data_IF_999583525704
#
_entry.id   IF_999583525704
#
_cell.length_a   1.000
_cell.length_b   1.000
_cell.length_c   1.000
_cell.angle_alpha   90.00
_cell.angle_beta   90.00
_cell.angle_gamma   90.00
#
_symmetry.space_group_name_H-M   'P 1'
#
loop_
_entity.id
_entity.type
_entity.pdbx_description
1 polymer ?
2 non-polymer ?
3 water ?
#
# COMPACT_ATOMS: atom_id res chain seq x y z
N UNK A 1 2.26 -20.86 -7.64
CA UNK A 1 0.98 -20.11 -7.85
C UNK A 1 0.81 -19.73 -9.35
N UNK A 2 1.90 -19.74 -10.13
CA UNK A 2 1.94 -19.40 -11.58
C UNK A 2 0.65 -19.81 -12.30
N UNK A 3 0.25 -21.09 -12.19
CA UNK A 3 -0.79 -21.74 -13.04
C UNK A 3 -2.09 -20.94 -12.96
N UNK A 4 -2.34 -20.34 -11.79
CA UNK A 4 -3.50 -19.44 -11.53
C UNK A 4 -3.51 -18.26 -12.51
N UNK A 5 -2.34 -17.82 -12.97
CA UNK A 5 -2.14 -16.54 -13.69
C UNK A 5 -1.82 -16.79 -15.17
N UNK A 6 -1.54 -18.04 -15.54
CA UNK A 6 -1.04 -18.42 -16.89
C UNK A 6 -2.21 -18.52 -17.85
N UNK A 7 -2.04 -18.00 -19.07
CA UNK A 7 -2.97 -18.17 -20.19
C UNK A 7 -4.14 -17.21 -20.11
N UNK A 8 -5.00 -17.28 -21.12
CA UNK A 8 -6.23 -16.46 -21.23
C UNK A 8 -7.13 -16.69 -20.00
N UNK A 9 -7.26 -17.91 -19.51
CA UNK A 9 -8.10 -18.22 -18.32
C UNK A 9 -7.46 -17.58 -17.08
N UNK A 10 -6.13 -17.45 -17.04
CA UNK A 10 -5.40 -16.85 -15.92
C UNK A 10 -5.50 -15.33 -15.88
N UNK A 11 -6.06 -14.71 -16.93
CA UNK A 11 -5.94 -13.25 -17.21
C UNK A 11 -6.83 -12.48 -16.22
N UNK A 12 -8.03 -12.96 -15.97
CA UNK A 12 -8.97 -12.38 -14.97
C UNK A 12 -8.16 -12.07 -13.68
N UNK A 13 -7.44 -13.06 -13.13
CA UNK A 13 -6.73 -12.90 -11.84
C UNK A 13 -5.34 -12.25 -12.05
N UNK A 14 -4.69 -12.45 -13.20
CA UNK A 14 -3.44 -11.72 -13.52
C UNK A 14 -3.71 -10.21 -13.48
N UNK A 15 -4.79 -9.75 -14.11
CA UNK A 15 -5.12 -8.29 -14.19
C UNK A 15 -5.37 -7.76 -12.77
N UNK A 16 -6.18 -8.45 -11.97
CA UNK A 16 -6.47 -8.07 -10.55
C UNK A 16 -5.17 -8.04 -9.73
N UNK A 17 -4.31 -9.05 -9.87
CA UNK A 17 -2.98 -9.07 -9.21
C UNK A 17 -2.27 -7.75 -9.50
N UNK A 18 -2.17 -7.38 -10.78
CA UNK A 18 -1.36 -6.21 -11.24
C UNK A 18 -2.07 -4.91 -10.80
N UNK A 19 -3.40 -4.93 -10.67
CA UNK A 19 -4.19 -3.78 -10.15
C UNK A 19 -3.80 -3.47 -8.69
N UNK A 20 -3.49 -4.48 -7.90
CA UNK A 20 -3.14 -4.33 -6.47
C UNK A 20 -1.71 -3.80 -6.33
N UNK A 21 -0.89 -3.86 -7.38
CA UNK A 21 0.52 -3.39 -7.33
C UNK A 21 0.50 -1.87 -7.07
N UNK A 22 1.41 -1.40 -6.22
CA UNK A 22 1.51 0.02 -5.78
C UNK A 22 1.76 0.93 -6.98
N UNK A 23 2.41 0.42 -8.04
CA UNK A 23 2.75 1.23 -9.23
C UNK A 23 1.52 1.37 -10.12
N UNK A 24 0.52 0.50 -9.98
CA UNK A 24 -0.69 0.47 -10.86
C UNK A 24 -1.87 1.15 -10.15
N UNK A 25 -2.09 0.86 -8.85
CA UNK A 25 -3.07 1.61 -7.99
C UNK A 25 -4.47 1.47 -8.57
N UNK A 26 -4.80 0.31 -9.11
CA UNK A 26 -6.20 -0.09 -9.40
C UNK A 26 -6.61 0.17 -10.83
N UNK A 27 -5.77 0.86 -11.61
CA UNK A 27 -6.07 1.28 -13.02
C UNK A 27 -6.12 0.03 -13.90
N UNK A 28 -7.30 -0.28 -14.42
CA UNK A 28 -7.57 -1.52 -15.19
C UNK A 28 -6.81 -1.42 -16.51
N UNK A 29 -6.71 -0.22 -17.06
CA UNK A 29 -6.10 0.00 -18.40
C UNK A 29 -4.64 -0.43 -18.32
N UNK A 30 -3.91 0.14 -17.37
CA UNK A 30 -2.45 -0.11 -17.23
C UNK A 30 -2.27 -1.61 -16.93
N UNK A 31 -3.15 -2.18 -16.10
CA UNK A 31 -3.10 -3.58 -15.62
C UNK A 31 -3.26 -4.55 -16.80
N UNK A 32 -4.17 -4.25 -17.72
CA UNK A 32 -4.48 -5.08 -18.92
C UNK A 32 -3.29 -5.04 -19.87
N UNK A 33 -2.79 -3.84 -20.19
CA UNK A 33 -1.57 -3.63 -21.04
C UNK A 33 -0.37 -4.30 -20.36
N UNK A 34 -0.16 -4.09 -19.06
CA UNK A 34 0.95 -4.74 -18.28
C UNK A 34 0.83 -6.27 -18.38
N UNK A 35 -0.39 -6.79 -18.21
CA UNK A 35 -0.72 -8.24 -18.27
C UNK A 35 -0.24 -8.81 -19.61
N UNK A 36 -0.40 -8.07 -20.71
CA UNK A 36 -0.01 -8.54 -22.07
C UNK A 36 1.51 -8.60 -22.21
N UNK A 37 2.26 -7.86 -21.39
CA UNK A 37 3.70 -7.56 -21.66
C UNK A 37 4.60 -8.19 -20.60
N UNK A 38 4.08 -8.68 -19.48
CA UNK A 38 4.94 -9.28 -18.42
C UNK A 38 5.21 -10.75 -18.77
N UNK A 39 6.24 -11.31 -18.14
CA UNK A 39 6.58 -12.74 -18.15
C UNK A 39 6.67 -13.20 -16.70
N UNK A 40 6.00 -14.31 -16.38
CA UNK A 40 5.96 -14.88 -15.02
C UNK A 40 7.28 -15.58 -14.76
N UNK A 41 7.88 -15.36 -13.60
CA UNK A 41 9.10 -16.08 -13.12
C UNK A 41 8.88 -16.53 -11.69
N UNK A 42 9.27 -17.75 -11.34
CA UNK A 42 9.40 -18.14 -9.93
C UNK A 42 10.84 -17.79 -9.49
N UNK A 43 11.02 -17.43 -8.23
CA UNK A 43 12.35 -17.14 -7.66
C UNK A 43 12.57 -18.07 -6.47
N UNK A 44 13.63 -18.87 -6.51
CA UNK A 44 14.05 -19.74 -5.37
C UNK A 44 14.51 -18.86 -4.22
N UNK A 45 14.22 -19.25 -2.97
CA UNK A 45 14.78 -18.61 -1.76
C UNK A 45 16.28 -18.46 -1.97
N UNK A 46 16.84 -17.28 -1.64
CA UNK A 46 18.30 -17.04 -1.64
C UNK A 46 18.82 -16.59 -3.01
N UNK A 47 18.06 -16.83 -4.08
CA UNK A 47 18.31 -16.27 -5.43
C UNK A 47 18.46 -14.75 -5.32
N UNK A 48 19.45 -14.21 -6.02
CA UNK A 48 19.61 -12.76 -6.21
C UNK A 48 18.95 -12.40 -7.54
N UNK A 49 17.68 -11.99 -7.50
CA UNK A 49 16.90 -11.61 -8.71
C UNK A 49 17.67 -10.49 -9.41
N UNK A 50 18.17 -9.53 -8.62
CA UNK A 50 18.97 -8.37 -9.06
C UNK A 50 20.25 -8.35 -8.23
N UNK A 51 21.37 -8.02 -8.85
CA UNK A 51 22.68 -7.89 -8.18
C UNK A 51 23.18 -6.47 -8.36
N UNK A 52 23.67 -5.88 -7.28
CA UNK A 52 24.20 -4.50 -7.24
C UNK A 52 25.31 -4.36 -8.28
N UNK A 53 25.30 -3.25 -9.03
CA UNK A 53 26.38 -2.79 -9.93
C UNK A 53 26.41 -3.65 -11.20
N UNK A 54 25.42 -4.52 -11.40
CA UNK A 54 25.12 -5.13 -12.70
C UNK A 54 24.24 -4.17 -13.49
N UNK A 55 24.10 -4.46 -14.77
CA UNK A 55 23.56 -3.54 -15.79
C UNK A 55 22.31 -4.17 -16.41
N UNK A 56 21.51 -4.92 -15.63
CA UNK A 56 20.12 -5.25 -15.99
C UNK A 56 19.24 -4.04 -15.63
N UNK A 57 18.09 -3.91 -16.28
CA UNK A 57 17.21 -2.71 -16.14
C UNK A 57 15.74 -3.10 -16.23
N UNK A 58 15.45 -4.37 -15.96
CA UNK A 58 14.08 -4.94 -15.89
C UNK A 58 13.40 -4.46 -14.62
N UNK A 59 12.07 -4.36 -14.67
CA UNK A 59 11.19 -4.11 -13.51
C UNK A 59 10.46 -5.41 -13.18
N UNK A 60 10.38 -5.72 -11.88
CA UNK A 60 9.67 -6.87 -11.33
C UNK A 60 8.52 -6.34 -10.45
N UNK A 61 7.30 -6.78 -10.76
CA UNK A 61 6.10 -6.64 -9.90
C UNK A 61 5.98 -7.90 -9.01
N UNK A 62 6.07 -7.74 -7.68
CA UNK A 62 6.10 -8.88 -6.73
C UNK A 62 4.67 -9.31 -6.47
N UNK A 63 4.28 -10.47 -6.99
CA UNK A 63 2.92 -11.05 -6.75
C UNK A 63 2.95 -11.80 -5.42
N UNK A 64 3.96 -12.64 -5.22
CA UNK A 64 4.09 -13.54 -4.05
C UNK A 64 5.53 -13.52 -3.55
N UNK A 65 5.69 -13.55 -2.23
CA UNK A 65 6.97 -13.76 -1.55
C UNK A 65 7.58 -12.42 -1.20
N UNK A 66 8.81 -12.43 -0.71
CA UNK A 66 9.49 -11.20 -0.26
C UNK A 66 11.00 -11.33 -0.48
N UNK A 67 11.65 -10.18 -0.56
CA UNK A 67 13.03 -10.02 -1.05
C UNK A 67 13.73 -8.97 -0.19
N UNK A 68 14.99 -9.21 0.11
CA UNK A 68 15.91 -8.28 0.82
C UNK A 68 16.47 -7.28 -0.19
N UNK A 69 16.47 -5.98 0.16
CA UNK A 69 17.25 -4.92 -0.56
C UNK A 69 18.57 -4.72 0.21
N UNK A 70 19.69 -5.03 -0.44
CA UNK A 70 21.05 -5.10 0.15
C UNK A 70 21.95 -4.15 -0.64
N UNK A 71 22.53 -3.18 0.03
CA UNK A 71 23.54 -2.27 -0.55
C UNK A 71 24.84 -2.44 0.22
N UNK A 72 25.94 -2.63 -0.50
CA UNK A 72 27.31 -2.68 0.06
C UNK A 72 27.38 -3.58 1.30
N UNK A 73 26.69 -4.73 1.26
CA UNK A 73 26.75 -5.78 2.28
C UNK A 73 25.64 -5.67 3.32
N UNK A 74 24.95 -4.52 3.41
CA UNK A 74 23.98 -4.24 4.51
C UNK A 74 22.56 -4.25 3.93
N UNK A 75 21.62 -4.94 4.61
CA UNK A 75 20.17 -4.88 4.29
C UNK A 75 19.62 -3.52 4.76
N UNK A 76 18.75 -2.90 3.95
CA UNK A 76 18.19 -1.53 4.21
C UNK A 76 16.67 -1.57 4.10
N UNK A 77 16.10 -2.66 3.61
CA UNK A 77 14.65 -2.85 3.44
C UNK A 77 14.34 -4.26 2.96
N UNK A 78 13.06 -4.61 3.01
CA UNK A 78 12.48 -5.83 2.37
C UNK A 78 11.26 -5.38 1.58
N UNK A 79 10.95 -6.09 0.50
CA UNK A 79 9.81 -5.78 -0.39
C UNK A 79 9.01 -7.07 -0.61
N UNK A 80 7.68 -6.97 -0.56
CA UNK A 80 6.75 -8.11 -0.58
C UNK A 80 5.63 -7.91 -1.59
N UNK A 81 4.50 -8.63 -1.44
CA UNK A 81 3.41 -8.55 -2.40
C UNK A 81 2.98 -7.11 -2.74
N UNK A 82 2.75 -6.83 -4.03
CA UNK A 82 2.22 -5.54 -4.54
C UNK A 82 3.30 -4.45 -4.53
N UNK A 83 4.49 -4.78 -4.04
CA UNK A 83 5.69 -3.92 -4.19
C UNK A 83 6.25 -4.14 -5.59
N UNK A 84 7.16 -3.28 -6.01
CA UNK A 84 7.96 -3.45 -7.25
C UNK A 84 9.44 -3.23 -6.94
N UNK A 85 10.30 -3.79 -7.78
CA UNK A 85 11.76 -3.60 -7.70
C UNK A 85 12.31 -3.42 -9.11
N UNK A 86 13.43 -2.69 -9.25
CA UNK A 86 14.16 -2.49 -10.51
C UNK A 86 13.72 -1.24 -11.24
N UNK A 87 12.80 -0.43 -10.67
CA UNK A 87 12.28 0.78 -11.37
C UNK A 87 13.42 1.80 -11.55
N UNK A 88 14.38 1.84 -10.63
CA UNK A 88 15.45 2.88 -10.62
C UNK A 88 16.31 2.74 -11.89
N UNK A 89 16.83 1.56 -12.22
CA UNK A 89 17.57 1.28 -13.48
C UNK A 89 16.67 1.53 -14.71
N UNK A 90 15.41 1.10 -14.67
CA UNK A 90 14.45 1.25 -15.79
C UNK A 90 14.22 2.72 -16.19
N UNK A 91 14.23 3.68 -15.26
CA UNK A 91 13.93 5.12 -15.59
C UNK A 91 15.24 5.90 -15.80
N UNK A 92 16.40 5.32 -15.49
CA UNK A 92 17.74 5.94 -15.68
C UNK A 92 18.53 5.10 -16.67
N UNK A 93 18.70 5.55 -17.94
CA UNK A 93 19.31 4.75 -18.99
C UNK A 93 20.77 4.33 -18.76
N UNK A 94 21.51 5.09 -17.94
CA UNK A 94 22.97 4.94 -17.71
C UNK A 94 23.29 4.45 -16.29
N UNK A 95 22.30 4.18 -15.42
CA UNK A 95 22.55 3.75 -14.00
C UNK A 95 22.54 2.22 -13.89
N UNK A 96 23.54 1.67 -13.22
CA UNK A 96 23.61 0.24 -12.83
C UNK A 96 22.60 0.00 -11.70
N UNK A 97 22.20 -1.25 -11.51
CA UNK A 97 21.43 -1.71 -10.33
C UNK A 97 22.04 -1.09 -9.07
N UNK A 98 21.22 -0.39 -8.26
CA UNK A 98 21.66 0.36 -7.04
C UNK A 98 21.87 -0.60 -5.88
N UNK A 99 21.30 -1.81 -5.96
CA UNK A 99 21.17 -2.78 -4.84
C UNK A 99 21.10 -4.21 -5.37
N UNK A 100 21.56 -5.15 -4.56
CA UNK A 100 21.17 -6.57 -4.68
C UNK A 100 19.78 -6.72 -4.10
N UNK A 101 18.92 -7.47 -4.78
CA UNK A 101 17.57 -7.86 -4.33
C UNK A 101 17.54 -9.39 -4.24
N UNK A 102 17.41 -9.94 -3.04
CA UNK A 102 17.59 -11.39 -2.78
C UNK A 102 16.31 -11.94 -2.19
N UNK A 103 15.79 -13.03 -2.76
CA UNK A 103 14.59 -13.75 -2.25
C UNK A 103 14.85 -14.26 -0.82
N UNK A 104 14.20 -13.65 0.16
CA UNK A 104 14.13 -14.15 1.57
C UNK A 104 13.52 -15.55 1.54
N UNK A 105 12.63 -15.78 0.57
CA UNK A 105 11.81 -17.01 0.40
C UNK A 105 11.44 -17.14 -1.08
N UNK A 106 10.92 -18.32 -1.45
CA UNK A 106 10.22 -18.60 -2.73
C UNK A 106 9.24 -17.45 -3.03
N UNK A 107 9.43 -16.82 -4.19
CA UNK A 107 8.61 -15.67 -4.71
C UNK A 107 8.05 -15.99 -6.08
N UNK A 108 6.98 -15.30 -6.45
CA UNK A 108 6.48 -15.22 -7.83
C UNK A 108 6.42 -13.74 -8.23
N UNK A 109 7.01 -13.40 -9.38
CA UNK A 109 7.14 -12.00 -9.86
C UNK A 109 6.67 -11.92 -11.31
N UNK A 110 6.16 -10.76 -11.72
CA UNK A 110 5.91 -10.41 -13.13
C UNK A 110 7.04 -9.51 -13.62
N UNK A 111 7.80 -9.97 -14.62
CA UNK A 111 8.97 -9.25 -15.19
C UNK A 111 8.53 -8.49 -16.46
N UNK A 112 8.90 -7.23 -16.57
CA UNK A 112 8.73 -6.39 -17.80
C UNK A 112 10.09 -5.79 -18.12
N UNK A 113 10.51 -5.87 -19.39
CA UNK A 113 11.78 -5.26 -19.87
C UNK A 113 11.65 -3.72 -19.84
N UNK A 114 12.78 -3.03 -19.72
CA UNK A 114 12.85 -1.55 -19.83
C UNK A 114 12.19 -1.09 -21.14
N UNK A 115 12.47 -1.74 -22.27
CA UNK A 115 11.93 -1.32 -23.60
C UNK A 115 10.40 -1.35 -23.61
N UNK A 116 9.79 -2.44 -23.13
CA UNK A 116 8.31 -2.60 -23.09
C UNK A 116 7.69 -1.63 -22.06
N UNK A 117 8.39 -1.41 -20.93
CA UNK A 117 7.91 -0.51 -19.85
C UNK A 117 7.92 0.93 -20.32
N UNK A 118 9.05 1.41 -20.86
CA UNK A 118 9.23 2.80 -21.36
C UNK A 118 8.18 3.10 -22.43
N UNK A 119 7.89 2.12 -23.31
CA UNK A 119 6.87 2.26 -24.38
C UNK A 119 5.48 2.44 -23.76
N UNK A 120 5.17 1.70 -22.70
CA UNK A 120 3.88 1.79 -21.96
C UNK A 120 3.79 3.12 -21.20
N UNK A 121 4.85 3.50 -20.47
CA UNK A 121 4.88 4.69 -19.58
C UNK A 121 4.90 5.98 -20.40
N UNK A 122 5.52 5.93 -21.58
CA UNK A 122 5.49 7.00 -22.62
C UNK A 122 4.15 7.75 -22.51
N UNK A 123 3.05 7.00 -22.59
CA UNK A 123 1.66 7.51 -22.72
C UNK A 123 0.80 6.98 -21.56
N UNK A 124 1.41 6.69 -20.40
CA UNK A 124 0.70 6.44 -19.12
C UNK A 124 1.51 7.12 -18.01
N UNK A 125 1.66 8.44 -18.14
CA UNK A 125 2.40 9.34 -17.24
C UNK A 125 2.27 8.86 -15.79
N UNK A 126 1.06 8.47 -15.35
CA UNK A 126 0.76 8.20 -13.92
C UNK A 126 1.67 7.09 -13.37
N UNK A 127 2.33 6.32 -14.24
CA UNK A 127 3.32 5.28 -13.82
C UNK A 127 4.58 5.99 -13.27
N UNK A 128 5.06 7.01 -13.97
CA UNK A 128 6.19 7.87 -13.49
C UNK A 128 5.76 8.52 -12.17
N UNK A 129 4.52 8.99 -12.07
CA UNK A 129 3.98 9.62 -10.85
C UNK A 129 4.06 8.62 -9.70
N UNK A 130 3.57 7.40 -9.91
CA UNK A 130 3.40 6.39 -8.84
C UNK A 130 4.77 5.88 -8.40
N UNK A 131 5.72 5.79 -9.33
CA UNK A 131 7.16 5.51 -9.05
C UNK A 131 7.71 6.61 -8.14
N UNK A 132 7.46 7.88 -8.49
CA UNK A 132 7.92 9.06 -7.72
C UNK A 132 7.42 8.95 -6.28
N UNK A 133 6.17 8.56 -6.10
CA UNK A 133 5.50 8.43 -4.78
C UNK A 133 6.25 7.39 -3.93
N UNK A 134 6.50 6.20 -4.50
CA UNK A 134 7.28 5.12 -3.85
C UNK A 134 8.65 5.66 -3.44
N UNK A 135 9.40 6.26 -4.36
CA UNK A 135 10.76 6.79 -4.10
C UNK A 135 10.68 7.88 -3.01
N UNK A 136 9.66 8.75 -3.05
CA UNK A 136 9.37 9.74 -1.99
C UNK A 136 9.27 9.04 -0.63
N UNK A 137 8.54 7.92 -0.57
CA UNK A 137 8.33 7.15 0.69
C UNK A 137 9.66 6.58 1.19
N UNK A 138 10.45 5.94 0.32
CA UNK A 138 11.75 5.34 0.70
C UNK A 138 12.66 6.44 1.25
N UNK A 139 12.49 7.67 0.76
CA UNK A 139 13.39 8.83 1.05
C UNK A 139 13.03 9.37 2.43
N UNK A 140 11.74 9.28 2.79
CA UNK A 140 11.11 9.95 3.95
C UNK A 140 11.06 9.02 5.17
N UNK A 141 11.75 7.87 5.11
CA UNK A 141 11.58 6.78 6.10
C UNK A 141 12.85 6.60 6.94
N UNK A 142 12.73 6.74 8.27
CA UNK A 142 13.72 6.30 9.30
C UNK A 142 15.13 6.76 8.90
N UNK A 143 15.35 8.09 8.85
CA UNK A 143 16.66 8.71 8.53
C UNK A 143 17.69 8.25 9.58
N UNK A 144 17.30 8.28 10.87
CA UNK A 144 18.16 8.03 12.06
C UNK A 144 19.53 8.71 11.86
N UNK A 145 20.51 8.37 12.71
CA UNK A 145 21.86 8.98 12.70
C UNK A 145 22.86 7.91 12.21
N UNK A 146 23.69 8.27 11.24
CA UNK A 146 24.85 7.45 10.80
C UNK A 146 25.93 7.59 11.87
N UNK A 147 26.36 6.46 12.44
CA UNK A 147 27.40 6.37 13.50
C UNK A 147 28.75 6.69 12.86
N UNK A 148 29.57 7.48 13.54
CA UNK A 148 31.03 7.58 13.33
C UNK A 148 31.71 6.75 14.44
N UNK A 149 32.47 5.72 14.05
CA UNK A 149 33.33 4.93 14.96
C UNK A 149 34.65 5.66 15.13
N UNK A 150 35.11 5.80 16.36
CA UNK A 150 36.40 6.45 16.71
C UNK A 150 37.41 5.35 17.06
N UNK A 151 38.57 5.41 16.42
CA UNK A 151 39.68 4.45 16.56
C UNK A 151 40.93 5.22 16.99
N UNK A 152 41.63 4.71 18.01
CA UNK A 152 43.00 5.16 18.39
C UNK A 152 44.01 4.10 17.95
N UNK A 153 44.93 4.47 17.04
CA UNK A 153 45.96 3.60 16.41
C UNK A 153 47.35 3.88 17.00
N UNK A 154 47.97 2.85 17.58
CA UNK A 154 49.39 2.81 17.96
C UNK A 154 50.16 1.93 16.97
N UNK A 155 50.87 2.59 16.04
CA UNK A 155 51.52 2.00 14.84
C UNK A 155 52.98 1.67 15.10
N UNK A 156 53.39 0.45 14.75
CA UNK A 156 54.76 -0.10 14.93
C UNK A 156 55.21 -0.73 13.61
N UNK A 157 56.37 -0.31 13.09
CA UNK A 157 56.98 -0.76 11.82
C UNK A 157 58.12 -1.75 12.13
N UNK A 158 58.30 -2.74 11.26
CA UNK A 158 59.41 -3.74 11.32
C UNK A 158 59.96 -3.95 9.91
N UNK B 1 -6.40 21.99 4.32
CA UNK B 1 -6.58 20.82 3.42
C UNK B 1 -7.91 20.93 2.68
N UNK B 2 -9.01 21.02 3.41
CA UNK B 2 -10.39 20.85 2.85
C UNK B 2 -10.57 21.74 1.61
N UNK B 3 -9.91 22.90 1.59
CA UNK B 3 -9.95 23.89 0.48
C UNK B 3 -9.61 23.20 -0.85
N UNK B 4 -8.59 22.34 -0.84
CA UNK B 4 -8.06 21.62 -2.02
C UNK B 4 -9.15 20.75 -2.66
N UNK B 5 -10.07 20.21 -1.86
CA UNK B 5 -10.99 19.12 -2.26
C UNK B 5 -12.44 19.61 -2.36
N UNK B 6 -12.69 20.90 -2.10
CA UNK B 6 -14.05 21.51 -2.10
C UNK B 6 -14.35 22.16 -3.47
N UNK B 7 -15.61 22.08 -3.92
CA UNK B 7 -16.12 22.78 -5.10
C UNK B 7 -15.78 22.04 -6.36
N UNK B 8 -15.86 22.71 -7.52
CA UNK B 8 -15.48 22.12 -8.84
C UNK B 8 -13.95 21.99 -8.89
N UNK B 9 -13.23 22.99 -8.38
CA UNK B 9 -11.74 23.07 -8.43
C UNK B 9 -11.19 21.83 -7.72
N UNK B 10 -11.80 21.46 -6.59
CA UNK B 10 -11.31 20.42 -5.67
C UNK B 10 -11.63 19.02 -6.15
N UNK B 11 -12.69 18.87 -6.95
CA UNK B 11 -13.26 17.55 -7.38
C UNK B 11 -12.17 16.61 -7.92
N UNK B 12 -11.25 17.12 -8.74
CA UNK B 12 -10.16 16.30 -9.36
C UNK B 12 -9.28 15.68 -8.25
N UNK B 13 -9.00 16.44 -7.18
CA UNK B 13 -8.12 16.03 -6.06
C UNK B 13 -8.92 15.14 -5.11
N UNK B 14 -10.24 15.38 -5.00
CA UNK B 14 -11.16 14.63 -4.11
C UNK B 14 -11.31 13.21 -4.67
N UNK B 15 -11.73 13.11 -5.95
CA UNK B 15 -11.89 11.82 -6.67
C UNK B 15 -10.58 11.02 -6.61
N UNK B 16 -9.43 11.70 -6.72
CA UNK B 16 -8.07 11.10 -6.76
C UNK B 16 -7.73 10.50 -5.40
N UNK B 17 -8.00 11.21 -4.30
CA UNK B 17 -7.79 10.70 -2.93
C UNK B 17 -8.76 9.55 -2.67
N UNK B 18 -9.96 9.60 -3.28
CA UNK B 18 -11.03 8.59 -3.10
C UNK B 18 -10.67 7.31 -3.88
N UNK B 19 -10.21 7.42 -5.13
CA UNK B 19 -9.91 6.22 -5.95
C UNK B 19 -8.66 5.54 -5.36
N UNK B 20 -7.88 6.27 -4.55
CA UNK B 20 -6.73 5.72 -3.78
C UNK B 20 -7.22 5.05 -2.49
N UNK B 21 -8.51 5.10 -2.18
CA UNK B 21 -9.01 4.51 -0.90
C UNK B 21 -8.94 2.98 -1.01
N UNK B 22 -8.55 2.31 0.09
CA UNK B 22 -8.50 0.82 0.21
C UNK B 22 -9.82 0.18 -0.27
N UNK B 23 -10.95 0.89 -0.17
CA UNK B 23 -12.30 0.35 -0.45
C UNK B 23 -12.69 0.57 -1.92
N UNK B 24 -12.05 1.52 -2.62
CA UNK B 24 -12.45 1.95 -3.99
C UNK B 24 -11.50 1.31 -5.03
N UNK B 25 -10.24 1.11 -4.67
CA UNK B 25 -9.24 0.28 -5.43
C UNK B 25 -9.10 0.81 -6.87
N UNK B 26 -9.08 2.13 -7.05
CA UNK B 26 -8.78 2.80 -8.33
C UNK B 26 -9.98 2.98 -9.25
N UNK B 27 -11.15 2.41 -8.92
CA UNK B 27 -12.35 2.49 -9.79
C UNK B 27 -12.86 3.93 -9.82
N UNK B 28 -13.03 4.49 -11.02
CA UNK B 28 -13.27 5.95 -11.27
C UNK B 28 -14.76 6.23 -11.09
N UNK B 29 -15.60 5.39 -11.66
CA UNK B 29 -17.07 5.48 -11.59
C UNK B 29 -17.48 5.54 -10.11
N UNK B 30 -16.88 4.68 -9.29
CA UNK B 30 -17.23 4.53 -7.86
C UNK B 30 -16.79 5.78 -7.12
N UNK B 31 -15.56 6.25 -7.37
CA UNK B 31 -14.97 7.48 -6.81
C UNK B 31 -15.85 8.69 -7.14
N UNK B 32 -16.30 8.80 -8.39
CA UNK B 32 -17.11 9.95 -8.88
C UNK B 32 -18.44 9.98 -8.12
N UNK B 33 -19.09 8.82 -7.97
CA UNK B 33 -20.40 8.68 -7.30
C UNK B 33 -20.22 8.91 -5.80
N UNK B 34 -19.18 8.33 -5.22
CA UNK B 34 -18.79 8.56 -3.81
C UNK B 34 -18.71 10.08 -3.57
N UNK B 35 -17.93 10.79 -4.39
CA UNK B 35 -17.74 12.25 -4.32
C UNK B 35 -19.11 12.95 -4.32
N UNK B 36 -20.05 12.52 -5.16
CA UNK B 36 -21.39 13.14 -5.28
C UNK B 36 -22.17 13.03 -3.96
N UNK B 37 -21.82 12.09 -3.08
CA UNK B 37 -22.65 11.78 -1.87
C UNK B 37 -21.83 11.79 -0.57
N UNK B 38 -20.62 12.39 -0.55
CA UNK B 38 -19.86 12.57 0.71
C UNK B 38 -19.94 14.03 1.17
N UNK B 39 -19.72 14.24 2.47
CA UNK B 39 -19.45 15.57 3.07
C UNK B 39 -18.06 15.52 3.69
N UNK B 40 -17.19 16.43 3.27
CA UNK B 40 -15.88 16.68 3.88
C UNK B 40 -16.08 17.28 5.26
N UNK B 41 -15.40 16.71 6.26
CA UNK B 41 -15.31 17.26 7.62
C UNK B 41 -13.84 17.28 8.00
N UNK B 42 -13.39 18.37 8.61
CA UNK B 42 -12.11 18.43 9.33
C UNK B 42 -12.32 17.80 10.71
N UNK B 43 -11.44 16.89 11.10
CA UNK B 43 -11.40 16.31 12.46
C UNK B 43 -10.14 16.86 13.12
N UNK B 44 -10.26 17.34 14.36
CA UNK B 44 -9.14 17.95 15.10
C UNK B 44 -8.45 16.87 15.93
N UNK B 45 -7.12 16.94 16.05
CA UNK B 45 -6.33 16.23 17.08
C UNK B 45 -7.20 16.04 18.32
N UNK B 46 -7.33 14.81 18.84
CA UNK B 46 -7.99 14.53 20.12
C UNK B 46 -9.49 14.26 19.99
N UNK B 47 -10.16 14.81 18.96
CA UNK B 47 -11.63 14.68 18.80
C UNK B 47 -12.00 13.22 18.46
N UNK B 48 -12.88 12.61 19.26
CA UNK B 48 -13.44 11.25 19.02
C UNK B 48 -14.44 11.28 17.85
N UNK B 49 -14.00 10.95 16.64
CA UNK B 49 -14.85 10.90 15.41
C UNK B 49 -16.05 9.97 15.64
N UNK B 50 -15.81 8.85 16.35
CA UNK B 50 -16.79 7.75 16.59
C UNK B 50 -16.54 7.25 18.01
N UNK B 51 -17.61 6.93 18.76
CA UNK B 51 -17.53 6.40 20.15
C UNK B 51 -18.07 4.97 20.19
N UNK B 52 -17.31 4.06 20.82
CA UNK B 52 -17.70 2.65 21.06
C UNK B 52 -19.08 2.59 21.72
N UNK B 53 -19.92 1.62 21.32
CA UNK B 53 -21.23 1.29 21.95
C UNK B 53 -22.21 2.47 21.77
N UNK B 54 -21.88 3.41 20.88
CA UNK B 54 -22.76 4.46 20.36
C UNK B 54 -23.50 3.90 19.12
N UNK B 55 -24.60 4.52 18.67
CA UNK B 55 -25.36 3.97 17.53
C UNK B 55 -25.45 4.97 16.36
N UNK B 56 -24.31 5.56 15.96
CA UNK B 56 -24.10 6.20 14.64
C UNK B 56 -23.71 5.10 13.64
N UNK B 57 -23.98 5.28 12.34
CA UNK B 57 -23.66 4.26 11.31
C UNK B 57 -23.18 4.90 10.01
N UNK B 58 -22.51 6.05 10.09
CA UNK B 58 -21.82 6.71 8.94
C UNK B 58 -20.47 6.03 8.69
N UNK B 59 -20.06 6.01 7.42
CA UNK B 59 -18.72 5.56 6.95
C UNK B 59 -17.88 6.81 6.67
N UNK B 60 -16.61 6.76 7.02
CA UNK B 60 -15.62 7.84 6.77
C UNK B 60 -14.45 7.28 5.96
N UNK B 61 -14.16 7.92 4.83
CA UNK B 61 -12.89 7.74 4.08
C UNK B 61 -11.86 8.73 4.62
N UNK B 62 -10.75 8.24 5.14
CA UNK B 62 -9.63 9.08 5.66
C UNK B 62 -8.83 9.59 4.46
N UNK B 63 -8.91 10.89 4.19
CA UNK B 63 -8.18 11.57 3.07
C UNK B 63 -6.83 12.08 3.59
N UNK B 64 -6.81 12.70 4.77
CA UNK B 64 -5.57 13.23 5.38
C UNK B 64 -5.55 12.94 6.88
N UNK B 65 -4.35 12.77 7.43
CA UNK B 65 -4.15 12.53 8.87
C UNK B 65 -4.34 11.07 9.24
N UNK B 66 -4.30 10.78 10.52
CA UNK B 66 -4.32 9.40 11.08
C UNK B 66 -5.12 9.42 12.37
N UNK B 67 -5.69 8.28 12.75
CA UNK B 67 -6.66 8.16 13.87
C UNK B 67 -6.39 6.87 14.62
N UNK B 68 -6.49 6.93 15.94
CA UNK B 68 -6.37 5.80 16.88
C UNK B 68 -7.68 4.99 16.88
N UNK B 69 -7.58 3.66 16.81
CA UNK B 69 -8.70 2.69 17.03
C UNK B 69 -8.59 2.14 18.44
N UNK B 70 -9.65 2.31 19.25
CA UNK B 70 -9.65 2.09 20.72
C UNK B 70 -10.82 1.16 21.07
N UNK B 71 -10.52 0.10 21.83
CA UNK B 71 -11.54 -0.85 22.40
C UNK B 71 -11.34 -0.91 23.91
N UNK B 72 -12.35 -0.49 24.67
CA UNK B 72 -12.35 -0.41 26.15
C UNK B 72 -11.06 0.29 26.62
N UNK B 73 -10.86 1.55 26.21
CA UNK B 73 -9.85 2.45 26.80
C UNK B 73 -8.47 2.31 26.18
N UNK B 74 -8.21 1.24 25.43
CA UNK B 74 -6.84 0.90 24.94
C UNK B 74 -6.86 0.71 23.43
N UNK B 75 -5.84 1.25 22.76
CA UNK B 75 -5.69 1.29 21.28
C UNK B 75 -5.32 -0.10 20.77
N UNK B 76 -5.72 -0.43 19.55
CA UNK B 76 -5.46 -1.76 18.92
C UNK B 76 -4.87 -1.58 17.52
N UNK B 77 -5.07 -0.41 16.91
CA UNK B 77 -4.54 -0.09 15.56
C UNK B 77 -4.54 1.42 15.34
N UNK B 78 -3.86 1.85 14.27
CA UNK B 78 -3.94 3.23 13.70
C UNK B 78 -4.33 3.10 12.24
N UNK B 79 -5.31 3.90 11.79
CA UNK B 79 -5.73 3.95 10.37
C UNK B 79 -5.29 5.30 9.80
N UNK B 80 -4.55 5.27 8.70
CA UNK B 80 -3.97 6.47 8.08
C UNK B 80 -4.72 6.82 6.81
N UNK B 81 -4.18 7.72 5.96
CA UNK B 81 -4.79 8.02 4.67
C UNK B 81 -4.96 6.76 3.81
N UNK B 82 -6.07 6.73 3.05
CA UNK B 82 -6.49 5.63 2.14
C UNK B 82 -7.19 4.52 2.93
N UNK B 83 -7.23 4.61 4.26
CA UNK B 83 -8.07 3.73 5.12
C UNK B 83 -9.51 4.25 5.10
N UNK B 84 -10.41 3.54 5.81
CA UNK B 84 -11.79 3.97 6.15
C UNK B 84 -12.07 3.62 7.61
N UNK B 85 -13.21 4.06 8.14
CA UNK B 85 -13.71 3.71 9.50
C UNK B 85 -15.24 3.70 9.46
N UNK B 86 -15.87 2.94 10.36
CA UNK B 86 -17.34 2.86 10.50
C UNK B 86 -17.98 1.94 9.48
N UNK B 87 -17.17 1.21 8.71
CA UNK B 87 -17.62 0.34 7.58
C UNK B 87 -18.42 -0.86 8.13
N UNK B 88 -18.11 -1.30 9.36
CA UNK B 88 -18.76 -2.46 10.02
C UNK B 88 -20.22 -2.10 10.32
N UNK B 89 -20.48 -0.88 10.81
CA UNK B 89 -21.83 -0.37 11.13
C UNK B 89 -22.58 0.02 9.84
N UNK B 90 -22.01 -0.23 8.67
CA UNK B 90 -22.71 -0.16 7.36
C UNK B 90 -22.69 -1.55 6.69
N UNK B 91 -22.46 -2.59 7.48
CA UNK B 91 -22.37 -4.01 7.06
C UNK B 91 -23.24 -4.83 8.03
N UNK B 92 -23.27 -4.41 9.29
CA UNK B 92 -24.17 -4.90 10.36
C UNK B 92 -25.08 -3.74 10.75
N UNK B 93 -26.24 -3.59 10.07
CA UNK B 93 -27.11 -2.43 10.30
C UNK B 93 -27.80 -2.35 11.67
N UNK B 94 -27.84 -3.44 12.47
CA UNK B 94 -28.51 -3.49 13.80
C UNK B 94 -27.47 -3.36 14.92
N UNK B 95 -26.25 -2.92 14.61
CA UNK B 95 -25.10 -3.03 15.53
C UNK B 95 -24.52 -1.64 15.83
N UNK B 96 -24.25 -1.42 17.13
CA UNK B 96 -23.57 -0.23 17.68
C UNK B 96 -22.12 -0.25 17.19
N UNK B 97 -21.42 0.88 17.34
CA UNK B 97 -19.98 1.03 17.00
C UNK B 97 -19.16 0.05 17.84
N UNK B 98 -18.23 -0.68 17.22
CA UNK B 98 -17.41 -1.74 17.89
C UNK B 98 -16.21 -1.09 18.60
N UNK B 99 -15.83 0.12 18.17
CA UNK B 99 -14.60 0.84 18.60
C UNK B 99 -14.84 2.35 18.63
N UNK B 100 -14.12 3.05 19.51
CA UNK B 100 -13.91 4.52 19.48
C UNK B 100 -12.82 4.82 18.44
N UNK B 101 -12.92 5.95 17.73
CA UNK B 101 -11.92 6.37 16.72
C UNK B 101 -11.49 7.82 17.03
N UNK B 102 -10.34 7.98 17.70
CA UNK B 102 -9.83 9.30 18.18
C UNK B 102 -8.69 9.76 17.27
N UNK B 103 -8.85 10.91 16.62
CA UNK B 103 -7.87 11.49 15.67
C UNK B 103 -6.54 11.77 16.39
N UNK B 104 -5.45 11.29 15.82
CA UNK B 104 -4.08 11.34 16.41
C UNK B 104 -3.45 12.68 16.01
N UNK B 105 -3.95 13.28 14.93
CA UNK B 105 -3.56 14.63 14.44
C UNK B 105 -4.73 15.20 13.64
N UNK B 106 -4.61 16.42 13.13
CA UNK B 106 -5.67 17.01 12.30
C UNK B 106 -5.85 16.10 11.07
N UNK B 107 -7.10 15.80 10.74
CA UNK B 107 -7.50 14.90 9.63
C UNK B 107 -8.48 15.63 8.72
N UNK B 108 -8.50 15.24 7.45
CA UNK B 108 -9.62 15.49 6.51
C UNK B 108 -10.26 14.14 6.21
N UNK B 109 -11.51 13.93 6.66
CA UNK B 109 -12.33 12.72 6.36
C UNK B 109 -13.49 13.10 5.42
N UNK B 110 -13.90 12.17 4.56
CA UNK B 110 -15.12 12.22 3.74
C UNK B 110 -16.18 11.31 4.36
N UNK B 111 -17.28 11.90 4.85
CA UNK B 111 -18.39 11.20 5.51
C UNK B 111 -19.48 10.90 4.47
N UNK B 112 -19.93 9.65 4.40
CA UNK B 112 -21.12 9.24 3.61
C UNK B 112 -22.06 8.54 4.59
N UNK B 113 -23.38 8.74 4.42
CA UNK B 113 -24.41 8.09 5.25
C UNK B 113 -24.50 6.61 4.85
N UNK B 114 -24.89 5.76 5.81
CA UNK B 114 -25.26 4.36 5.57
C UNK B 114 -26.25 4.28 4.40
N UNK B 115 -27.29 5.12 4.39
CA UNK B 115 -28.37 5.13 3.37
C UNK B 115 -27.73 5.25 1.99
N UNK B 116 -26.92 6.30 1.79
CA UNK B 116 -26.30 6.63 0.49
C UNK B 116 -25.30 5.54 0.08
N UNK B 117 -24.51 5.06 1.04
CA UNK B 117 -23.47 4.04 0.81
C UNK B 117 -24.11 2.73 0.33
N UNK B 118 -25.10 2.23 1.09
CA UNK B 118 -25.89 1.01 0.77
C UNK B 118 -26.47 1.12 -0.64
N UNK B 119 -27.13 2.23 -0.94
CA UNK B 119 -27.73 2.48 -2.27
C UNK B 119 -26.64 2.35 -3.36
N UNK B 120 -25.45 2.89 -3.08
CA UNK B 120 -24.32 2.91 -4.03
C UNK B 120 -23.77 1.49 -4.20
N UNK B 121 -23.51 0.82 -3.07
CA UNK B 121 -22.88 -0.51 -3.01
C UNK B 121 -23.82 -1.55 -3.60
N UNK B 122 -25.14 -1.33 -3.50
CA UNK B 122 -26.16 -2.36 -3.86
C UNK B 122 -25.99 -2.75 -5.33
N UNK B 123 -25.76 -1.75 -6.19
CA UNK B 123 -25.59 -1.95 -7.66
C UNK B 123 -24.10 -2.03 -8.02
N UNK B 124 -23.21 -1.97 -7.01
CA UNK B 124 -21.73 -1.96 -7.16
C UNK B 124 -21.11 -3.01 -6.25
N UNK B 125 -21.24 -4.28 -6.62
CA UNK B 125 -20.77 -5.48 -5.88
C UNK B 125 -19.36 -5.26 -5.31
N UNK B 126 -18.47 -4.61 -6.07
CA UNK B 126 -17.01 -4.52 -5.78
C UNK B 126 -16.74 -3.82 -4.44
N UNK B 127 -17.59 -2.89 -4.03
CA UNK B 127 -17.44 -2.18 -2.73
C UNK B 127 -17.51 -3.21 -1.60
N UNK B 128 -18.50 -4.09 -1.60
CA UNK B 128 -18.65 -5.18 -0.59
C UNK B 128 -17.47 -6.16 -0.69
N UNK B 129 -17.00 -6.47 -1.91
CA UNK B 129 -15.81 -7.33 -2.09
C UNK B 129 -14.58 -6.63 -1.49
N UNK B 130 -14.38 -5.35 -1.81
CA UNK B 130 -13.25 -4.52 -1.29
C UNK B 130 -13.26 -4.52 0.24
N UNK B 131 -14.43 -4.35 0.85
CA UNK B 131 -14.58 -4.37 2.33
C UNK B 131 -14.17 -5.75 2.86
N UNK B 132 -14.68 -6.83 2.25
CA UNK B 132 -14.33 -8.23 2.65
C UNK B 132 -12.82 -8.38 2.62
N UNK B 133 -12.17 -7.85 1.59
CA UNK B 133 -10.72 -8.07 1.34
C UNK B 133 -9.86 -7.40 2.42
N UNK B 134 -10.26 -6.19 2.84
CA UNK B 134 -9.55 -5.41 3.88
C UNK B 134 -9.79 -6.07 5.25
N UNK B 135 -10.98 -6.61 5.49
CA UNK B 135 -11.26 -7.33 6.76
C UNK B 135 -10.45 -8.63 6.83
N UNK B 136 -10.20 -9.26 5.69
CA UNK B 136 -9.42 -10.52 5.61
C UNK B 136 -7.96 -10.21 5.92
N UNK B 137 -7.41 -9.17 5.28
CA UNK B 137 -6.06 -8.60 5.57
C UNK B 137 -5.92 -8.31 7.07
N UNK B 138 -6.88 -7.62 7.67
CA UNK B 138 -6.79 -7.23 9.10
C UNK B 138 -6.78 -8.48 9.98
N UNK B 139 -7.57 -9.50 9.64
CA UNK B 139 -7.66 -10.78 10.40
C UNK B 139 -6.36 -11.58 10.27
N UNK B 140 -5.73 -11.55 9.10
CA UNK B 140 -4.38 -12.10 8.85
C UNK B 140 -3.36 -11.49 9.85
N UNK B 141 -3.28 -10.15 9.90
CA UNK B 141 -2.35 -9.40 10.79
C UNK B 141 -2.59 -9.82 12.25
N UNK B 142 -3.85 -10.12 12.59
CA UNK B 142 -4.28 -10.47 13.97
C UNK B 142 -3.90 -11.91 14.30
N UNK B 143 -4.21 -12.85 13.40
CA UNK B 143 -3.73 -14.26 13.46
C UNK B 143 -2.23 -14.27 13.79
N UNK B 144 -1.46 -13.41 13.11
CA UNK B 144 0.02 -13.30 13.21
C UNK B 144 0.41 -12.81 14.62
N UNK B 145 -0.22 -11.75 15.14
CA UNK B 145 0.07 -11.19 16.50
C UNK B 145 -0.22 -12.23 17.57
N UNK B 146 -1.46 -12.73 17.56
CA UNK B 146 -2.02 -13.70 18.54
C UNK B 146 -1.13 -14.95 18.59
N UNK B 147 -0.59 -15.42 17.46
CA UNK B 147 0.15 -16.71 17.39
C UNK B 147 1.66 -16.49 17.40
N UNK B 148 2.13 -15.27 17.22
CA UNK B 148 3.56 -14.94 17.38
C UNK B 148 3.90 -15.02 18.88
N UNK B 149 4.96 -15.72 19.24
CA UNK B 149 5.52 -15.68 20.62
C UNK B 149 6.41 -14.45 20.74
N UNK B 150 6.06 -13.55 21.66
CA UNK B 150 6.76 -12.27 21.94
C UNK B 150 7.73 -12.49 23.11
N UNK B 151 9.01 -12.18 22.90
CA UNK B 151 10.10 -12.48 23.87
C UNK B 151 10.93 -11.21 24.12
N UNK B 152 11.07 -10.84 25.40
CA UNK B 152 11.94 -9.74 25.87
C UNK B 152 13.22 -10.37 26.44
N UNK B 153 14.37 -10.06 25.83
CA UNK B 153 15.68 -10.67 26.17
C UNK B 153 16.53 -9.64 26.89
N UNK B 154 17.11 -10.05 28.02
CA UNK B 154 18.16 -9.30 28.75
C UNK B 154 19.42 -10.18 28.78
N UNK B 155 20.42 -9.85 27.95
CA UNK B 155 21.68 -10.63 27.78
C UNK B 155 22.80 -10.09 28.69
N UNK B 156 23.32 -10.93 29.58
CA UNK B 156 24.61 -10.72 30.31
C UNK B 156 25.66 -11.69 29.77
N UNK B 157 26.84 -11.18 29.41
CA UNK B 157 27.95 -11.96 28.80
C UNK B 157 28.99 -12.29 29.88
N UNK B 158 28.91 -13.52 30.44
CA UNK B 158 29.70 -13.99 31.61
C UNK B 158 29.25 -13.24 32.86
#
# INVERSE_FOLDING_TARGET
>A
MIERFEGETGMRLLVEALQMNKMVRGNVKIAQELAKKIVLEKVSAGDELIQQDTETNDIYFIISGSLSIIVNGQQIAIRGPNDHIGEMAAIQPTQKRSATVQAVEQCLVAKITEADFSHLAKNNAELYKSIAQELARRLQERNKLVTTHHLEHHHHHH
>B
MIERFEGETGMRLLVEALQMNKMVRGNVKIAQELAKKIVLEKVSAGDELIQQDTETNDIYFIISGSLSIIVNGQQIAIRGPNDHIGEMAAIQPTQKRSATVQAVEQCLVAKITEADFSHLAKNNAELYKSIAQELARRLQERNKLVTTHHLEHHHHHH
#
